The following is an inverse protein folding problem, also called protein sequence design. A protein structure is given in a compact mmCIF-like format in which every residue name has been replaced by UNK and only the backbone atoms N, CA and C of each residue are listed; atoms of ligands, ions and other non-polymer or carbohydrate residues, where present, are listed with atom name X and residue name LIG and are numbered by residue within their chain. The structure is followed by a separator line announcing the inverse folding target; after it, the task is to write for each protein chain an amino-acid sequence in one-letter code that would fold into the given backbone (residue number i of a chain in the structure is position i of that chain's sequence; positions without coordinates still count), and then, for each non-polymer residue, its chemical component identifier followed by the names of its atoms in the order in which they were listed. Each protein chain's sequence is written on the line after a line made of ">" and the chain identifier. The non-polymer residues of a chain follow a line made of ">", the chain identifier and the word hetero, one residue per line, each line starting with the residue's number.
data_IF_266061408126
#
_entry.id   IF_266061408126
#
_cell.length_a   1.000
_cell.length_b   1.000
_cell.length_c   1.000
_cell.angle_alpha   90.00
_cell.angle_beta   90.00
_cell.angle_gamma   90.00
#
_symmetry.space_group_name_H-M   'P 1'
#
loop_
_entity.id
_entity.type
_entity.pdbx_description
1 polymer ?
#
# COMPACT_ATOMS: atom_id res chain seq x y z
N UNK A 1 26.55 -1.27 -14.63
CA UNK A 1 25.70 -2.54 -14.35
C UNK A 1 25.25 -2.55 -12.56
N UNK A 2 23.84 -2.49 -12.46
CA UNK A 2 23.09 -2.95 -11.46
C UNK A 2 21.80 -3.41 -12.53
N UNK A 3 21.66 -4.68 -13.10
CA UNK A 3 20.60 -5.21 -13.14
C UNK A 3 19.99 -6.18 -12.51
N UNK A 4 18.24 -5.83 -12.16
CA UNK A 4 17.21 -6.72 -11.75
C UNK A 4 16.20 -5.48 -11.78
N UNK A 5 14.92 -5.03 -12.93
CA UNK A 5 14.22 -6.36 -12.98
C UNK A 5 14.26 -6.25 -14.85
N UNK A 6 13.82 -7.59 -15.23
CA UNK A 6 13.76 -7.17 -17.01
C UNK A 6 11.95 -7.78 -17.40
N UNK A 7 11.40 -7.50 -18.62
CA UNK A 7 10.19 -8.09 -18.97
C UNK A 7 9.07 -8.05 -17.69
N UNK A 8 7.76 -8.21 -19.04
CA UNK A 8 6.95 -7.17 -19.72
C UNK A 8 5.62 -6.66 -19.57
N UNK A 9 5.06 -5.67 -20.56
CA UNK A 9 3.37 -5.62 -20.84
C UNK A 9 2.63 -5.26 -20.00
N UNK A 10 1.70 -4.06 -20.76
CA UNK A 10 1.06 -2.96 -20.18
C UNK A 10 -0.27 -3.07 -19.29
N UNK A 11 0.00 -3.36 -17.95
CA UNK A 11 0.19 -3.47 -16.65
C UNK A 11 0.35 -1.77 -16.49
N UNK A 12 -1.00 -0.60 -16.44
CA UNK A 12 -0.66 0.41 -15.86
C UNK A 12 0.02 0.44 -14.62
N UNK A 13 0.96 1.27 -13.77
CA UNK A 13 1.32 1.10 -12.52
C UNK A 13 0.65 2.70 -12.31
N UNK A 14 -0.23 2.71 -10.93
CA UNK A 14 -0.48 3.82 -10.08
C UNK A 14 0.40 3.80 -9.10
N UNK A 15 0.91 5.27 -8.98
CA UNK A 15 1.03 6.00 -7.51
C UNK A 15 0.14 5.39 -6.50
N UNK A 16 0.28 4.87 -5.39
CA UNK A 16 0.05 4.91 -4.55
C UNK A 16 0.58 5.38 -3.04
N UNK A 17 -0.36 5.76 -2.39
CA UNK A 17 0.17 6.86 -1.52
C UNK A 17 -0.25 6.22 -0.01
N UNK A 18 0.08 5.44 0.68
CA UNK A 18 -0.65 4.99 1.81
C UNK A 18 -0.10 5.82 3.20
N UNK A 19 -1.09 6.27 3.81
CA UNK A 19 -0.56 6.95 4.95
C UNK A 19 -1.53 6.33 5.93
N UNK A 20 -0.59 6.43 7.36
CA UNK A 20 -1.53 5.94 8.65
C UNK A 20 -1.94 6.92 9.51
N UNK A 21 -2.54 7.40 10.18
CA UNK A 21 -2.78 8.35 11.43
C UNK A 21 -3.04 7.40 12.32
N UNK A 22 -2.15 6.56 13.42
CA UNK A 22 -0.94 7.27 13.76
C UNK A 22 0.09 6.92 12.90
N UNK A 23 1.40 7.51 12.40
CA UNK A 23 2.46 7.10 12.17
C UNK A 23 3.01 5.90 12.99
N UNK A 24 3.62 5.15 12.56
CA UNK A 24 3.90 4.16 12.51
C UNK A 24 2.98 2.36 12.22
N UNK A 25 2.08 2.67 11.33
CA UNK A 25 1.80 1.14 11.02
C UNK A 25 2.55 0.30 9.75
N UNK A 26 2.73 -0.72 10.20
CA UNK A 26 3.22 -1.99 9.24
C UNK A 26 2.16 -1.56 8.37
N UNK A 27 2.35 -1.01 6.84
CA UNK A 27 1.98 -2.19 6.00
C UNK A 27 2.13 -3.53 5.24
N UNK A 28 1.23 -3.95 4.60
CA UNK A 28 1.26 -5.29 3.84
C UNK A 28 0.79 -4.97 2.98
N UNK A 29 0.95 -5.75 1.88
CA UNK A 29 0.18 -5.63 0.30
C UNK A 29 0.67 -6.80 -0.28
N UNK A 30 -1.04 -7.96 -0.21
CA UNK A 30 -0.55 -9.10 -0.75
C UNK A 30 0.46 -10.25 -0.17
N UNK A 31 0.40 -10.24 1.11
CA UNK A 31 1.25 -10.46 1.88
C UNK A 31 2.52 -10.09 1.74
N UNK A 32 3.05 -9.65 0.87
CA UNK A 32 4.58 -8.63 1.25
C UNK A 32 4.68 -7.48 1.69
N UNK A 33 5.27 -7.51 3.30
CA UNK A 33 5.35 -6.32 4.21
C UNK A 33 6.25 -5.18 3.26
N UNK A 34 5.60 -4.14 3.10
CA UNK A 34 6.04 -3.50 2.17
C UNK A 34 6.90 -2.29 3.80
N UNK A 35 6.26 -2.27 4.44
CA UNK A 35 7.44 -1.30 5.56
C UNK A 35 6.06 -0.21 6.34
N UNK A 36 6.69 0.58 6.52
CA UNK A 36 6.04 1.75 7.73
C UNK A 36 5.40 2.95 7.21
N UNK A 37 3.93 3.04 7.53
CA UNK A 37 3.93 4.65 6.91
C UNK A 37 4.18 5.64 7.41
N UNK A 38 4.05 6.96 6.89
CA UNK A 38 3.70 7.33 6.06
C UNK A 38 4.92 6.56 4.30
N UNK A 39 4.25 5.37 3.45
CA UNK A 39 4.97 4.75 2.33
C UNK A 39 4.19 5.05 1.22
N UNK A 40 5.09 5.51 0.02
CA UNK A 40 4.52 5.95 -0.88
C UNK A 40 5.68 4.63 -2.06
N UNK A 41 4.31 4.09 -2.52
CA UNK A 41 4.45 2.58 -3.01
C UNK A 41 3.46 2.82 -4.72
N UNK A 42 4.26 2.00 -5.45
CA UNK A 42 3.94 1.90 -7.31
C UNK A 42 3.20 0.64 -7.39
N UNK A 43 1.77 0.67 -7.29
CA UNK A 43 1.02 -0.67 -7.41
C UNK A 43 0.59 -0.87 -8.77
N UNK A 44 0.34 -1.91 -9.51
CA UNK A 44 -0.50 -2.27 -10.74
C UNK A 44 -1.83 -1.91 -10.53
N UNK A 45 -2.25 -1.40 -11.89
CA UNK A 45 -3.96 -1.17 -11.63
C UNK A 45 -4.46 -2.73 -11.84
N UNK A 46 -5.68 -2.26 -11.22
CA UNK A 46 -6.46 -3.70 -10.51
C UNK A 46 -6.87 -3.66 -8.96
N UNK A 47 -7.42 -4.69 -8.69
CA UNK A 47 -7.57 -4.68 -7.22
C UNK A 47 -7.04 -5.17 -6.92
N UNK A 48 -6.28 -4.20 -5.92
CA UNK A 48 -5.00 -4.86 -4.56
C UNK A 48 -5.76 -4.64 -3.07
N UNK A 49 -4.95 -5.71 -2.48
CA UNK A 49 -5.71 -5.87 -1.20
C UNK A 49 -4.27 -5.36 -0.12
N UNK A 50 -4.80 -4.31 0.61
CA UNK A 50 -3.57 -3.89 1.65
C UNK A 50 -4.10 -4.05 2.65
N UNK A 51 -3.34 -4.28 3.73
CA UNK A 51 -3.50 -4.47 5.28
C UNK A 51 -2.56 -3.92 6.05
N UNK A 52 -3.14 -3.22 6.66
CA UNK A 52 -2.48 -2.23 7.31
C UNK A 52 -2.29 -2.60 9.01
N UNK A 53 -1.24 -3.17 9.42
CA UNK A 53 -1.12 -3.84 10.95
C UNK A 53 -0.52 -3.25 11.99
N UNK A 54 -0.68 -3.37 12.98
CA UNK A 54 0.09 -1.93 13.78
C UNK A 54 0.08 -2.76 15.38
N UNK A 55 1.10 -3.30 15.82
CA UNK A 55 1.42 -3.27 17.29
C UNK A 55 0.85 -2.18 18.14
N UNK A 56 -0.19 -2.43 18.81
CA UNK A 56 -1.24 -1.59 19.88
C UNK A 56 -2.09 -0.77 19.26
N UNK A 57 -2.54 -1.46 17.37
CA UNK A 57 -3.33 -0.93 17.13
C UNK A 57 -4.50 -2.38 16.59
N UNK A 58 -5.57 -1.88 15.62
CA UNK A 58 -6.23 -3.08 14.94
C UNK A 58 -5.54 -2.95 13.46
N UNK A 59 -5.67 -4.11 13.32
CA UNK A 59 -5.09 -5.05 11.66
C UNK A 59 -6.35 -4.58 10.80
N UNK A 60 -6.39 -3.92 9.95
CA UNK A 60 -7.25 -3.11 8.73
C UNK A 60 -6.90 -3.47 7.17
N UNK A 61 -8.04 -4.77 7.05
CA UNK A 61 -7.94 -4.77 5.73
C UNK A 61 -8.52 -4.14 4.42
N UNK A 62 -7.98 -3.08 3.28
CA UNK A 62 -8.52 -2.25 2.68
C UNK A 62 -8.00 -2.99 1.15
N UNK A 63 -9.26 -2.93 0.73
CA UNK A 63 -9.18 -3.09 -0.91
C UNK A 63 -9.15 -2.22 -1.61
N UNK A 64 -8.46 -1.86 -2.58
CA UNK A 64 -7.95 -0.79 -3.29
C UNK A 64 -8.15 -1.34 -4.46
N UNK A 65 -9.20 -0.36 -5.25
CA UNK A 65 -9.21 -0.54 -6.74
C UNK A 65 -8.40 0.24 -7.85
N UNK A 66 -7.70 -0.06 -7.93
CA UNK A 66 -6.55 0.87 -8.84
C UNK A 66 -6.58 1.10 -10.31
N UNK A 67 -6.93 2.17 -10.93
CA UNK A 67 -7.57 2.27 -12.05
C UNK A 67 -6.44 3.39 -12.89
N UNK A 68 -6.07 3.00 -13.90
CA UNK A 68 -4.68 3.84 -14.84
C UNK A 68 -5.17 5.46 -15.15
N UNK A 69 -6.18 5.45 -15.07
CA UNK A 69 -6.01 7.20 -15.16
C UNK A 69 -5.88 7.95 -13.92
N UNK A 70 -5.37 7.16 -12.80
CA UNK A 70 -5.71 8.28 -11.64
C UNK A 70 -4.45 7.52 -10.65
N UNK A 71 -4.06 8.40 -9.93
CA UNK A 71 -3.37 7.81 -8.52
C UNK A 71 -3.91 8.31 -7.53
N UNK A 72 -4.07 7.04 -6.58
CA UNK A 72 -4.75 6.88 -5.56
C UNK A 72 -3.93 7.29 -4.69
N UNK A 73 -4.53 7.80 -3.68
CA UNK A 73 -4.10 8.42 -2.11
C UNK A 73 -5.03 7.45 -1.02
N UNK A 74 -4.63 7.07 0.26
CA UNK A 74 -5.26 6.38 0.79
C UNK A 74 -4.98 6.53 2.42
N UNK A 75 -5.36 7.18 2.97
CA UNK A 75 -5.34 7.58 4.09
C UNK A 75 -6.41 6.77 5.09
N UNK A 76 -5.29 6.00 6.31
CA UNK A 76 -5.83 5.07 6.88
C UNK A 76 -5.96 5.82 8.62
N UNK A 77 -6.70 5.52 9.04
CA UNK A 77 -6.90 6.02 10.30
C UNK A 77 -6.77 4.59 11.28
N UNK A 78 -5.92 4.58 12.02
CA UNK A 78 -5.90 2.97 12.83
C UNK A 78 -6.42 4.00 13.67
N UNK A 79 -7.42 2.97 14.52
CA UNK A 79 -7.68 3.30 16.16
C UNK A 79 -6.70 2.73 17.00
N UNK A 80 -5.79 3.08 17.59
CA UNK A 80 -5.30 3.06 18.97
C UNK A 80 -5.80 2.39 19.79
N UNK A 81 -5.65 1.23 20.66
CA UNK A 81 -6.63 0.62 21.63
C UNK A 81 -6.22 0.96 23.29
N UNK A 82 -5.36 2.26 23.03
CA UNK A 82 -4.67 2.82 24.59
C UNK A 82 -5.52 3.63 25.48
#
# INVERSE_FOLDING_TARGET
>A
MEAVEKKPEEAPKVSVVIASDPPDATVSWKGTTLGKTPLKTELPVGTQVVVVSRSGSFDETIMLTLTPDESVERSVKLRPTN
#
